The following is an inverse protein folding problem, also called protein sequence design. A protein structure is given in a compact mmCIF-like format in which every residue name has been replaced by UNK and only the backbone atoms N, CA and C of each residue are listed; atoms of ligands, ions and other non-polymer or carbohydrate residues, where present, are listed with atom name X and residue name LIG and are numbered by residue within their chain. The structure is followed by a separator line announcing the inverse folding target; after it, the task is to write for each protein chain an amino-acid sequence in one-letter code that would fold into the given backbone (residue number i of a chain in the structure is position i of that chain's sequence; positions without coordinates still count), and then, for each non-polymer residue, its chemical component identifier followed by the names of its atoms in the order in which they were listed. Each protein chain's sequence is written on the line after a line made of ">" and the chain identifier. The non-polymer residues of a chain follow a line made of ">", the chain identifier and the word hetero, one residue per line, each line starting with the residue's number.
data_IF_640594195816
#
_entry.id   IF_640594195816
#
_cell.length_a   1.000
_cell.length_b   1.000
_cell.length_c   1.000
_cell.angle_alpha   90.00
_cell.angle_beta   90.00
_cell.angle_gamma   90.00
#
_symmetry.space_group_name_H-M   'P 1'
#
loop_
_entity.id
_entity.type
_entity.pdbx_description
1 polymer ?
#
# COMPACT_ATOMS: atom_id res chain seq x y z
N UNK A 1 -14.31 7.42 30.64
CA UNK A 1 -13.59 8.34 30.90
C UNK A 1 -12.08 7.63 31.52
N UNK A 2 -12.00 6.57 31.57
CA UNK A 2 -11.27 5.42 31.77
C UNK A 2 -10.05 5.46 30.62
N UNK A 3 -10.79 5.16 29.44
CA UNK A 3 -10.15 5.04 28.20
C UNK A 3 -9.19 6.49 27.79
N UNK A 4 -9.91 7.54 27.84
CA UNK A 4 -9.62 8.67 27.66
C UNK A 4 -8.26 9.19 28.37
N UNK A 5 -8.42 9.22 29.79
CA UNK A 5 -7.45 8.94 31.01
C UNK A 5 -6.06 8.50 30.74
N UNK A 6 -6.54 7.10 30.05
CA UNK A 6 -5.53 6.39 29.81
C UNK A 6 -4.46 6.50 28.24
N UNK A 7 -5.55 7.55 27.39
CA UNK A 7 -4.59 7.79 26.26
C UNK A 7 -3.96 9.16 26.51
N UNK A 8 -4.35 9.88 27.69
CA UNK A 8 -3.78 11.16 27.66
C UNK A 8 -2.16 10.62 28.68
N UNK A 9 -2.53 9.48 29.74
CA UNK A 9 -1.96 9.36 30.17
C UNK A 9 0.07 8.40 29.56
N UNK A 10 -0.34 7.79 28.86
CA UNK A 10 -0.24 6.88 27.60
C UNK A 10 1.19 7.71 26.45
N UNK A 11 0.28 8.58 26.21
CA UNK A 11 1.62 10.05 25.28
C UNK A 11 2.54 10.38 25.52
N UNK A 12 3.48 9.61 24.55
CA UNK A 12 5.00 10.12 25.26
C UNK A 12 5.63 11.01 23.63
N UNK A 13 6.76 11.56 23.52
CA UNK A 13 7.13 12.11 22.39
C UNK A 13 8.34 11.12 22.15
N UNK A 14 8.37 11.08 20.98
CA UNK A 14 9.23 10.31 20.24
C UNK A 14 10.45 11.08 19.87
N UNK A 15 11.50 11.14 20.14
CA UNK A 15 12.47 11.80 19.78
C UNK A 15 13.20 11.01 18.26
N UNK A 16 13.07 12.15 17.09
CA UNK A 16 12.99 11.70 15.38
C UNK A 16 14.48 12.25 15.14
N UNK A 17 15.04 11.43 14.76
CA UNK A 17 16.72 12.14 14.24
C UNK A 17 16.53 12.88 13.26
N UNK A 18 17.71 13.78 12.87
CA UNK A 18 17.66 14.63 11.84
C UNK A 18 17.99 14.15 10.31
N UNK A 19 18.27 13.03 10.34
CA UNK A 19 19.11 12.33 9.16
C UNK A 19 18.51 10.71 9.39
N UNK A 20 17.44 10.31 7.77
CA UNK A 20 17.39 9.24 7.65
C UNK A 20 18.63 8.18 7.26
N UNK A 21 18.79 7.08 7.71
CA UNK A 21 19.98 6.50 7.89
C UNK A 21 19.32 4.92 7.08
N UNK A 22 17.97 5.16 7.27
CA UNK A 22 17.93 3.51 6.52
C UNK A 22 18.66 3.50 4.87
N UNK A 23 19.15 2.07 4.88
CA UNK A 23 19.28 1.54 3.37
C UNK A 23 18.52 0.43 2.80
N UNK A 24 17.41 0.32 3.24
CA UNK A 24 16.28 -0.16 3.17
C UNK A 24 15.22 -0.18 2.50
N UNK A 25 14.68 -0.78 1.70
CA UNK A 25 13.58 -0.39 0.31
C UNK A 25 12.41 -1.32 1.16
N UNK A 26 10.67 -0.64 1.52
CA UNK A 26 10.15 -1.92 2.04
C UNK A 26 9.72 -2.51 0.12
N UNK A 27 9.52 -3.77 0.53
CA UNK A 27 9.51 -5.28 -0.04
C UNK A 27 8.09 -4.44 -0.94
N UNK A 28 8.07 -4.60 -2.50
CA UNK A 28 7.34 -4.67 -3.15
C UNK A 28 5.72 -5.34 -3.17
N UNK A 29 4.22 -4.35 -3.14
CA UNK A 29 3.07 -5.03 -2.75
C UNK A 29 2.85 -6.36 -2.95
N UNK A 30 3.38 -6.64 -4.35
CA UNK A 30 2.86 -7.66 -5.28
C UNK A 30 4.69 -8.80 -5.56
N UNK A 31 4.81 -9.86 -5.89
CA UNK A 31 5.83 -10.39 -6.61
C UNK A 31 6.29 -9.50 -7.50
N UNK A 32 7.40 -9.62 -8.13
CA UNK A 32 7.97 -9.20 -9.79
C UNK A 32 7.60 -9.91 -10.41
N UNK A 33 7.17 -10.96 -9.96
CA UNK A 33 7.15 -12.32 -11.00
C UNK A 33 5.55 -12.69 -11.30
N UNK A 34 4.63 -11.56 -10.68
CA UNK A 34 2.90 -11.53 -11.13
C UNK A 34 3.02 -11.07 -12.41
N UNK A 35 1.53 -11.03 -13.19
CA UNK A 35 1.19 -10.36 -14.09
C UNK A 35 1.45 -9.00 -13.93
N UNK A 36 1.81 -8.24 -15.57
CA UNK A 36 2.17 -6.63 -15.31
C UNK A 36 0.84 -6.17 -15.34
N UNK A 37 -0.09 -6.63 -15.49
CA UNK A 37 -1.88 -5.79 -14.86
C UNK A 37 -1.87 -5.56 -13.24
N UNK A 38 -1.33 -6.99 -12.45
CA UNK A 38 -1.51 -7.34 -11.14
C UNK A 38 -0.18 -5.89 -10.14
N UNK A 39 1.23 -5.81 -11.45
CA UNK A 39 2.07 -5.15 -10.69
C UNK A 39 1.70 -3.38 -11.24
N UNK A 40 1.03 -3.61 -12.28
CA UNK A 40 1.41 -1.79 -12.33
C UNK A 40 -0.38 -1.27 -12.36
N UNK A 41 -1.14 -1.68 -12.16
CA UNK A 41 -2.93 -1.38 -11.79
C UNK A 41 -3.15 -2.19 -10.38
N UNK A 42 -3.30 -3.55 -9.90
CA UNK A 42 -3.79 -4.02 -8.96
C UNK A 42 -2.89 -3.64 -7.90
N UNK A 43 -1.72 -3.70 -7.95
CA UNK A 43 -0.47 -3.11 -6.59
C UNK A 43 -0.81 -1.32 -6.40
N UNK A 44 -0.93 -1.03 -7.33
CA UNK A 44 -1.28 0.68 -6.77
C UNK A 44 -2.98 0.84 -6.27
N UNK A 45 -3.97 0.11 -6.69
CA UNK A 45 -4.97 -0.18 -6.15
C UNK A 45 -4.58 -0.42 -4.81
N UNK A 46 -4.46 -1.35 -4.07
CA UNK A 46 -4.15 -2.27 -3.11
C UNK A 46 -3.09 -1.51 -2.38
N UNK A 47 -2.23 -0.82 -2.93
CA UNK A 47 -1.56 0.56 -2.16
C UNK A 47 -2.32 1.63 -1.56
N UNK A 48 -3.72 1.79 -2.04
CA UNK A 48 -4.39 2.94 -2.06
C UNK A 48 -4.53 4.20 -2.85
N UNK A 49 -3.40 3.64 -3.77
CA UNK A 49 -3.60 5.07 -4.62
C UNK A 49 -3.87 4.89 -6.69
N UNK A 50 -5.31 3.83 -5.96
CA UNK A 50 -6.04 3.67 -7.99
C UNK A 50 -6.16 4.86 -8.02
N UNK A 51 -6.41 6.76 -7.45
CA UNK A 51 -6.82 7.05 -8.06
C UNK A 51 -5.49 8.21 -8.70
N UNK A 52 -4.20 7.31 -8.10
CA UNK A 52 -3.44 8.10 -9.57
C UNK A 52 -3.12 7.42 -10.50
N UNK A 53 -3.79 5.92 -10.75
CA UNK A 53 -3.83 5.74 -11.97
C UNK A 53 -4.76 6.54 -13.54
N UNK A 54 -3.72 6.69 -14.67
CA UNK A 54 -4.47 7.36 -15.28
C UNK A 54 -5.40 6.42 -16.11
N UNK A 55 -7.15 7.20 -17.27
CA UNK A 55 -7.79 6.66 -17.46
C UNK A 55 -6.72 5.33 -18.71
N UNK A 56 -5.82 5.65 -19.05
CA UNK A 56 -5.32 5.02 -20.19
C UNK A 56 -4.93 3.52 -19.34
N UNK A 57 -4.33 3.38 -18.10
CA UNK A 57 -4.43 2.41 -17.51
C UNK A 57 -5.45 1.00 -17.50
N UNK A 58 -6.68 1.71 -17.46
CA UNK A 58 -7.58 0.57 -17.46
C UNK A 58 -8.00 0.32 -19.03
N UNK A 59 -8.40 -1.34 -18.80
CA UNK A 59 -9.30 -1.39 -20.12
C UNK A 59 -10.49 -0.76 -20.44
N UNK A 60 -10.70 -0.52 -22.27
CA UNK A 60 -12.12 0.28 -22.22
C UNK A 60 -13.38 -0.37 -22.21
N UNK A 61 -13.42 -1.73 -21.70
CA UNK A 61 -14.32 -2.23 -21.88
C UNK A 61 -14.71 -2.71 -20.48
N UNK A 62 -14.36 -2.23 -19.48
CA UNK A 62 -13.93 -3.14 -17.96
C UNK A 62 -13.13 -3.95 -18.13
N UNK A 63 -13.03 -4.78 -18.61
CA UNK A 63 -12.24 -6.63 -18.25
C UNK A 63 -11.14 -6.27 -17.56
N UNK A 64 -11.80 -7.43 -16.53
CA UNK A 64 -10.09 -7.50 -15.78
C UNK A 64 -9.74 -9.08 -15.59
N UNK A 65 -8.50 -9.37 -15.74
CA UNK A 65 -7.58 -10.42 -15.46
C UNK A 65 -8.38 -11.32 -14.41
N UNK A 66 -8.71 -12.63 -14.55
CA UNK A 66 -8.97 -13.70 -13.58
C UNK A 66 -7.72 -13.51 -12.41
N UNK A 67 -8.38 -14.35 -11.04
CA UNK A 67 -6.76 -14.84 -10.44
C UNK A 67 -5.93 -13.75 -9.61
N UNK A 68 -6.18 -12.57 -10.03
CA UNK A 68 -5.41 -11.67 -9.29
C UNK A 68 -5.74 -11.93 -7.76
N UNK A 69 -6.38 -12.12 -6.99
CA UNK A 69 -6.67 -12.67 -5.80
C UNK A 69 -5.29 -13.12 -5.07
N UNK A 70 -4.71 -14.37 -5.74
CA UNK A 70 -3.69 -14.95 -5.42
C UNK A 70 -2.49 -13.90 -5.07
N UNK A 71 -2.41 -13.02 -5.19
CA UNK A 71 -1.89 -11.81 -5.21
C UNK A 71 -2.00 -11.35 -3.50
N UNK A 72 -3.33 -11.38 -3.35
CA UNK A 72 -3.45 -10.08 -2.58
C UNK A 72 -2.82 -10.32 -0.86
N UNK A 73 -2.75 -11.44 -0.41
CA UNK A 73 -1.98 -11.99 0.55
C UNK A 73 -2.18 -11.50 2.10
N UNK A 74 -3.57 -11.21 2.23
CA UNK A 74 -4.29 -10.59 3.25
C UNK A 74 -5.16 -11.34 4.28
#
# INVERSE_FOLDING_TARGET
>A
LAAVDGAVAGLTRIEVPALVTSTRVPAPLVPESAPEFVRSVTAEMMAGRGNLLPVSALPVDGTYPSGTTAYEKR
#
